data_IF_942463972568
#
_entry.id   IF_942463972568
#
_cell.length_a   1.000
_cell.length_b   1.000
_cell.length_c   1.000
_cell.angle_alpha   90.00
_cell.angle_beta   90.00
_cell.angle_gamma   90.00
#
_symmetry.space_group_name_H-M   'P 1'
#
loop_
_entity.id
_entity.type
_entity.pdbx_description
1 polymer ?
#
# COMPACT_ATOMS: atom_id res chain seq x y z
N UNK A 1 -7.77 -11.54 5.97
CA UNK A 1 -8.45 -10.28 6.96
C UNK A 1 -8.54 -8.65 6.97
N UNK A 2 -9.74 -7.98 6.76
CA UNK A 2 -9.72 -7.02 5.77
C UNK A 2 -9.37 -5.67 7.06
N UNK A 3 -7.88 -5.70 6.68
CA UNK A 3 -7.89 -4.34 7.76
C UNK A 3 -7.30 -2.98 6.89
N UNK A 4 -8.26 -2.57 6.95
CA UNK A 4 -8.95 -1.36 5.95
C UNK A 4 -7.93 0.14 7.03
N UNK A 5 -6.64 0.25 6.52
CA UNK A 5 -5.56 0.91 7.32
C UNK A 5 -6.33 2.48 7.06
N UNK A 6 -6.39 3.03 8.26
CA UNK A 6 -6.82 4.32 8.55
C UNK A 6 -6.00 5.60 7.77
N UNK A 7 -6.62 6.70 7.10
CA UNK A 7 -5.54 7.81 7.00
C UNK A 7 -4.43 7.91 7.49
N UNK A 8 -3.57 8.28 7.44
CA UNK A 8 -1.80 8.79 8.00
C UNK A 8 -1.22 7.57 8.59
N UNK A 9 -1.61 6.31 9.01
CA UNK A 9 -0.95 5.66 8.42
C UNK A 9 0.25 5.46 7.93
N UNK A 10 1.52 4.80 8.65
CA UNK A 10 2.26 4.26 7.91
C UNK A 10 2.70 3.53 7.44
N UNK A 11 2.94 2.62 6.49
CA UNK A 11 3.16 1.27 5.92
C UNK A 11 4.38 1.02 4.95
N UNK A 12 4.76 -0.17 5.04
CA UNK A 12 5.32 -1.07 4.33
C UNK A 12 5.22 -1.76 3.79
N UNK A 13 5.38 -2.02 1.97
CA UNK A 13 4.61 -3.19 1.17
C UNK A 13 5.54 -3.24 0.19
N UNK A 14 4.98 -4.75 -0.29
CA UNK A 14 6.47 -5.15 -1.28
C UNK A 14 4.97 -5.02 -2.96
N UNK A 15 6.09 -3.50 -3.79
CA UNK A 15 4.72 -3.98 -4.72
C UNK A 15 5.60 -4.56 -6.18
N UNK A 16 4.44 -5.18 -6.80
CA UNK A 16 5.58 -6.00 -7.82
C UNK A 16 5.95 -4.52 -9.11
N UNK A 17 7.12 -5.00 -9.49
CA UNK A 17 7.45 -4.25 -10.49
C UNK A 17 6.57 -5.11 -11.93
N UNK A 18 6.33 -4.01 -12.76
CA UNK A 18 5.61 -4.40 -13.97
C UNK A 18 5.64 -5.87 -14.16
N UNK A 19 4.47 -6.45 -14.63
CA UNK A 19 5.01 -8.06 -14.69
C UNK A 19 5.60 -8.50 -16.09
N UNK A 20 5.33 -7.45 -17.05
CA UNK A 20 5.94 -8.19 -18.59
C UNK A 20 7.61 -8.26 -18.56
N UNK A 21 8.10 -8.25 -17.61
CA UNK A 21 9.88 -8.56 -17.66
C UNK A 21 10.20 -9.78 -16.56
N UNK A 22 9.18 -10.72 -15.73
CA UNK A 22 9.87 -11.22 -14.71
C UNK A 22 10.05 -10.51 -13.47
N UNK A 23 9.45 -8.92 -13.51
CA UNK A 23 9.72 -8.18 -12.65
C UNK A 23 9.95 -8.54 -11.33
N UNK A 24 10.56 -7.83 -10.68
CA UNK A 24 11.02 -8.23 -8.96
C UNK A 24 9.89 -7.84 -8.23
N UNK A 25 9.90 -7.80 -6.95
CA UNK A 25 9.16 -6.67 -5.76
C UNK A 25 9.95 -5.91 -4.95
N UNK A 26 9.47 -4.48 -5.28
CA UNK A 26 10.16 -3.45 -4.69
C UNK A 26 9.36 -3.08 -3.74
N UNK A 27 10.56 -2.61 -2.80
CA UNK A 27 9.72 -2.73 -0.98
C UNK A 27 9.52 -1.09 -1.45
N UNK A 28 8.35 -0.75 -0.92
CA UNK A 28 7.80 0.71 -0.75
C UNK A 28 7.00 1.36 0.37
N UNK A 29 7.20 2.56 0.94
CA UNK A 29 7.18 2.57 2.13
C UNK A 29 6.46 4.18 2.38
N UNK A 30 5.81 4.51 2.89
CA UNK A 30 4.87 5.91 3.31
C UNK A 30 3.62 5.48 4.10
N UNK A 31 3.12 7.30 4.32
CA UNK A 31 2.12 7.24 4.75
C UNK A 31 0.70 7.50 4.02
N UNK A 32 -0.76 6.83 4.49
CA UNK A 32 -1.64 6.94 3.65
C UNK A 32 -2.00 8.21 3.85
N UNK A 33 -1.90 8.67 2.30
CA UNK A 33 -2.50 10.14 2.15
C UNK A 33 -3.94 9.42 1.25
N UNK A 34 -4.37 9.16 0.95
CA UNK A 34 -5.74 8.51 0.05
C UNK A 34 -6.17 7.45 -0.08
N UNK A 35 -7.08 6.71 0.38
CA UNK A 35 -7.83 5.57 0.78
C UNK A 35 -8.42 5.30 -1.28
N UNK A 36 -8.29 4.19 -1.79
CA UNK A 36 -9.26 4.17 -2.85
C UNK A 36 -9.74 2.62 -2.92
N UNK A 37 -11.12 2.47 -2.73
CA UNK A 37 -11.59 1.21 -2.79
C UNK A 37 -12.70 0.99 -4.07
N UNK A 38 -12.34 0.08 -4.70
CA UNK A 38 -13.04 0.03 -5.95
C UNK A 38 -13.11 -2.09 -6.25
N UNK A 39 -13.69 -2.55 -6.89
CA UNK A 39 -14.13 -3.56 -6.86
C UNK A 39 -12.90 -4.59 -7.50
N UNK A 40 -11.45 -4.03 -7.37
CA UNK A 40 -9.82 -4.61 -7.53
C UNK A 40 -9.67 -4.90 -6.60
N UNK A 41 -10.47 -4.52 -5.26
CA UNK A 41 -9.75 -4.41 -3.42
C UNK A 41 -9.51 -2.39 -3.49
N UNK A 42 -9.12 -2.97 -2.22
CA UNK A 42 -8.45 -1.35 -1.67
C UNK A 42 -6.91 -1.25 -2.25
N UNK A 43 -6.63 -0.02 -2.02
CA UNK A 43 -5.43 0.67 -2.75
C UNK A 43 -5.27 1.69 -2.07
N UNK A 44 -4.38 2.24 -2.07
CA UNK A 44 -3.73 3.03 -0.95
C UNK A 44 -2.58 3.94 -1.43
N UNK A 45 -3.04 5.34 -1.92
CA UNK A 45 -1.92 6.32 -1.95
C UNK A 45 -0.94 6.84 -1.19
N UNK A 46 0.78 7.00 -1.31
CA UNK A 46 1.31 6.87 -0.13
C UNK A 46 2.18 8.33 -0.29
N UNK A 47 2.72 9.42 0.60
CA UNK A 47 3.26 10.39 0.95
C UNK A 47 4.52 9.92 -0.19
N UNK A 48 4.82 8.54 -0.53
CA UNK A 48 5.91 9.00 -1.19
C UNK A 48 5.55 9.31 -2.41
N UNK A 49 4.69 8.85 -2.60
CA UNK A 49 4.11 9.03 -4.29
C UNK A 49 3.37 7.52 -5.21
N UNK A 50 3.76 7.07 -4.58
CA UNK A 50 3.51 5.59 -4.94
C UNK A 50 2.13 4.92 -4.48
N UNK A 51 1.41 4.66 -5.65
CA UNK A 51 0.32 3.85 -5.12
C UNK A 51 0.09 2.17 -5.26
N UNK A 52 -0.36 1.58 -4.06
CA UNK A 52 -0.04 0.23 -3.96
C UNK A 52 -1.70 -0.77 -3.26
N UNK A 53 -1.81 -1.95 -3.68
CA UNK A 53 -3.00 -2.40 -3.07
C UNK A 53 -2.44 -2.92 -1.62
N UNK A 54 -3.69 -3.38 -0.83
CA UNK A 54 -3.62 -3.27 0.63
C UNK A 54 -2.99 -4.64 0.51
N UNK A 55 -3.20 -5.73 -0.17
CA UNK A 55 -2.52 -7.09 -0.17
C UNK A 55 -1.24 -7.29 -0.83
N UNK A 56 -0.72 -5.92 -0.74
CA UNK A 56 0.88 -5.95 -0.87
C UNK A 56 1.61 -5.58 0.33
N UNK A 57 0.18 -5.17 1.20
CA UNK A 57 1.07 -4.70 2.76
C UNK A 57 1.60 -5.58 3.34
N UNK A 58 3.25 -5.54 4.05
CA UNK A 58 3.94 -6.57 4.52
C UNK A 58 3.83 -5.99 6.23
N UNK A 59 3.62 -4.71 6.41
CA UNK A 59 3.79 -4.00 7.86
C UNK A 59 2.95 -2.71 7.79
N UNK A 60 2.37 -2.20 8.74
CA UNK A 60 1.56 -1.33 8.72
C UNK A 60 1.84 -0.92 10.44
N UNK A 61 2.01 0.33 10.91
CA UNK A 61 1.68 1.44 11.53
C UNK A 61 0.82 2.23 11.74
N UNK A 62 -0.49 2.04 12.36
CA UNK A 62 -1.47 3.49 12.62
C UNK A 62 -1.09 4.35 13.71
N UNK A 63 -1.39 5.74 13.09
CA UNK A 63 -1.36 6.51 13.80
C UNK A 63 -1.36 5.94 15.34
N UNK A 64 -0.98 6.77 16.29
CA UNK A 64 -1.45 6.45 17.74
C UNK A 64 -2.72 7.17 17.54
N UNK A 65 -3.35 6.25 18.31
CA UNK A 65 -4.47 6.91 19.08
C UNK A 65 -4.79 7.09 20.17
#
# INVERSE_FOLDING_TARGET
MNNNLPLNSFIIAKKPECPCRGGGFTQVQGTIQKIISNQSGTWYYLSSGSTINADWIISSQTPNQ
#
